data_IF_234008557083
#
_entry.id   IF_234008557083
#
_cell.length_a   1.000
_cell.length_b   1.000
_cell.length_c   1.000
_cell.angle_alpha   90.00
_cell.angle_beta   90.00
_cell.angle_gamma   90.00
#
_symmetry.space_group_name_H-M   'P 1'
#
loop_
_entity.id
_entity.type
_entity.pdbx_description
1 polymer ?
#
# COMPACT_ATOMS: atom_id res chain seq x y z
N UNK A 1 -2.86 -22.07 1.47
CA UNK A 1 -3.00 -22.72 3.17
C UNK A 1 -2.40 -21.65 3.92
N UNK A 2 -2.87 -20.85 4.84
CA UNK A 2 -2.29 -20.02 5.61
C UNK A 2 -1.57 -20.47 6.93
N UNK A 3 -1.23 -21.51 6.99
CA UNK A 3 -0.18 -21.99 7.85
C UNK A 3 0.92 -21.85 6.88
N UNK A 4 1.27 -22.12 5.71
CA UNK A 4 2.61 -22.25 4.60
C UNK A 4 2.76 -20.40 5.09
N UNK A 5 1.68 -19.74 4.87
CA UNK A 5 2.57 -18.22 4.83
C UNK A 5 2.59 -17.93 6.05
N UNK A 6 2.41 -18.43 7.18
CA UNK A 6 3.22 -18.59 8.59
C UNK A 6 4.48 -18.58 8.44
N UNK A 7 5.10 -19.91 8.01
CA UNK A 7 5.90 -20.89 8.36
C UNK A 7 6.99 -19.97 7.14
N UNK A 8 6.46 -19.57 6.21
CA UNK A 8 7.68 -18.28 5.62
C UNK A 8 7.88 -16.95 6.00
N UNK A 9 6.50 -16.35 7.08
CA UNK A 9 6.98 -15.13 7.77
C UNK A 9 7.68 -15.12 8.54
N UNK A 10 7.69 -16.10 9.68
CA UNK A 10 8.39 -16.75 10.59
C UNK A 10 10.27 -16.51 10.04
N UNK A 11 10.48 -17.27 9.10
CA UNK A 11 12.36 -16.81 8.38
C UNK A 11 12.09 -15.78 7.99
N UNK A 12 11.46 -14.47 6.93
CA UNK A 12 11.61 -13.81 6.57
C UNK A 12 10.45 -12.68 7.04
N UNK A 13 10.26 -12.32 7.75
CA UNK A 13 9.32 -11.10 8.64
C UNK A 13 9.15 -10.22 8.16
N UNK A 14 10.20 -9.27 6.97
CA UNK A 14 9.59 -8.42 5.99
C UNK A 14 9.15 -8.65 5.34
N UNK A 15 8.89 -10.13 4.40
CA UNK A 15 8.76 -10.02 3.16
C UNK A 15 6.97 -9.41 2.92
N UNK A 16 7.20 -8.46 2.03
CA UNK A 16 6.38 -7.97 1.80
C UNK A 16 5.15 -8.73 0.84
N UNK A 17 5.34 -9.45 0.00
CA UNK A 17 4.26 -10.35 -0.70
C UNK A 17 3.27 -10.91 0.36
N UNK A 18 4.24 -11.63 1.76
CA UNK A 18 3.74 -12.82 2.64
C UNK A 18 2.46 -11.76 3.80
N UNK A 19 3.08 -10.75 3.62
CA UNK A 19 2.36 -10.03 4.95
C UNK A 19 1.35 -9.34 3.78
N UNK A 20 1.46 -9.24 2.57
CA UNK A 20 -0.18 -8.75 2.05
C UNK A 20 -1.25 -10.03 1.94
N UNK A 21 -0.85 -10.99 1.84
CA UNK A 21 -0.97 -12.36 1.58
C UNK A 21 -2.00 -12.42 2.45
N UNK A 22 -1.44 -12.44 3.93
CA UNK A 22 -1.75 -12.35 5.29
C UNK A 22 -2.86 -10.94 5.57
N UNK A 23 -2.31 -10.39 5.48
CA UNK A 23 -3.83 -9.21 4.92
C UNK A 23 -5.08 -9.61 4.34
N UNK A 24 -4.96 -10.44 3.47
CA UNK A 24 -6.08 -10.82 2.84
C UNK A 24 -6.88 -11.61 3.52
N UNK A 25 -6.21 -12.57 3.65
CA UNK A 25 -6.63 -14.02 4.82
C UNK A 25 -7.67 -13.38 5.67
N UNK A 26 -6.70 -12.01 6.85
CA UNK A 26 -7.89 -11.37 7.66
C UNK A 26 -8.98 -10.44 7.41
N UNK A 27 -8.51 -10.15 6.32
CA UNK A 27 -9.43 -9.49 5.87
C UNK A 27 -10.38 -10.19 5.28
N UNK A 28 -10.67 -11.53 4.89
CA UNK A 28 -11.79 -12.36 4.53
C UNK A 28 -12.52 -13.21 5.64
N UNK A 29 -11.71 -12.95 6.79
CA UNK A 29 -12.49 -13.06 7.90
C UNK A 29 -12.62 -11.82 8.62
N UNK A 30 -12.90 -10.95 7.90
CA UNK A 30 -13.42 -9.48 9.13
C UNK A 30 -13.17 -9.40 10.00
N UNK A 31 -11.63 -9.73 10.10
CA UNK A 31 -11.05 -9.21 11.04
C UNK A 31 -9.85 -8.10 10.96
N UNK A 32 -10.21 -7.06 10.09
CA UNK A 32 -10.13 -5.83 9.23
C UNK A 32 -8.79 -5.04 10.59
N UNK A 33 -8.55 -4.90 12.22
CA UNK A 33 -7.79 -4.49 12.80
C UNK A 33 -6.11 -5.23 12.34
N UNK A 34 -6.67 -6.85 12.22
CA UNK A 34 -5.73 -7.42 12.01
C UNK A 34 -4.85 -7.26 10.64
N UNK A 35 -5.86 -6.94 9.46
CA UNK A 35 -5.19 -6.99 8.22
C UNK A 35 -4.52 -5.34 7.83
N UNK A 36 -4.98 -4.41 8.81
CA UNK A 36 -4.54 -3.21 8.79
C UNK A 36 -2.68 -3.46 8.97
N UNK A 37 -2.99 -3.99 10.06
CA UNK A 37 -1.34 -3.68 10.62
C UNK A 37 -0.79 -4.99 9.65
N UNK A 38 -0.82 -5.49 8.75
CA UNK A 38 -0.08 -6.43 7.99
C UNK A 38 0.18 -5.38 7.05
N UNK A 39 -0.73 -4.63 6.30
CA UNK A 39 -0.50 -3.69 4.81
C UNK A 39 0.51 -3.01 5.81
N UNK A 40 0.35 -2.48 6.98
CA UNK A 40 1.43 -1.37 7.60
C UNK A 40 2.73 -1.52 7.53
N UNK A 41 3.17 -3.04 8.36
CA UNK A 41 4.23 -3.87 7.96
C UNK A 41 5.03 -4.17 6.65
N UNK A 42 3.84 -4.12 5.66
CA UNK A 42 4.15 -3.98 4.36
C UNK A 42 4.84 -2.94 3.97
N UNK A 43 4.25 -1.98 4.08
CA UNK A 43 4.66 -0.21 3.60
C UNK A 43 6.25 -0.12 4.14
N UNK A 44 6.07 -0.39 5.66
CA UNK A 44 7.04 -0.07 6.15
C UNK A 44 8.48 -0.94 6.38
N UNK A 45 8.27 -2.18 5.15
CA UNK A 45 9.12 -3.57 4.60
C UNK A 45 9.85 -2.32 4.04
N UNK A 46 9.16 -2.09 2.94
CA UNK A 46 9.88 -0.58 1.64
C UNK A 46 10.39 0.68 2.18
N UNK A 47 9.52 0.79 2.80
CA UNK A 47 10.29 2.50 3.79
C UNK A 47 11.71 2.49 4.31
N UNK A 48 12.20 0.66 4.88
CA UNK A 48 13.16 0.71 5.29
C UNK A 48 14.01 0.35 4.26
N UNK A 49 13.83 0.25 2.76
CA UNK A 49 14.63 -0.31 1.64
C UNK A 49 15.17 1.06 0.99
N UNK A 50 13.97 1.60 0.54
CA UNK A 50 14.39 3.06 0.48
C UNK A 50 15.97 3.93 0.76
N UNK A 51 16.44 4.38 -0.09
CA UNK A 51 17.49 5.23 0.21
C UNK A 51 17.02 6.66 0.72
N UNK A 52 18.03 7.18 1.36
CA UNK A 52 17.27 8.21 2.58
C UNK A 52 17.08 9.47 1.41
N UNK A 53 17.75 9.78 0.04
CA UNK A 53 18.03 10.10 -0.89
C UNK A 53 16.17 9.92 -1.64
N UNK A 54 15.69 9.08 -1.93
CA UNK A 54 14.35 8.75 -2.39
C UNK A 54 12.94 8.93 -0.82
N UNK A 55 12.78 10.46 -1.17
CA UNK A 55 12.01 11.33 -0.72
C UNK A 55 10.70 11.02 -1.24
N UNK A 56 9.21 10.59 -0.30
CA UNK A 56 8.19 10.92 -0.78
C UNK A 56 7.35 12.17 -0.86
N UNK A 57 8.08 13.06 -0.27
CA UNK A 57 7.10 14.20 0.25
C UNK A 57 7.45 15.36 -1.20
N UNK A 58 7.74 15.23 -2.07
CA UNK A 58 8.06 16.10 -3.09
C UNK A 58 7.89 15.76 -4.45
N UNK A 59 7.27 15.12 -4.96
CA UNK A 59 6.40 13.97 -5.73
C UNK A 59 7.93 13.96 -7.11
N UNK A 60 9.00 14.23 -6.57
CA UNK A 60 9.91 13.58 -7.54
C UNK A 60 10.79 12.67 -8.23
N UNK A 61 10.62 11.71 -6.98
CA UNK A 61 10.50 10.16 -7.30
C UNK A 61 10.04 9.33 -7.89
N UNK A 62 10.50 8.17 -8.81
CA UNK A 62 9.52 7.49 -9.90
C UNK A 62 9.93 6.32 -9.16
N UNK A 63 8.83 5.13 -9.23
CA UNK A 63 8.59 3.72 -8.84
C UNK A 63 8.59 2.92 -9.93
N UNK A 64 9.05 2.23 -10.96
CA UNK A 64 8.60 1.82 -12.34
C UNK A 64 7.78 0.09 -11.64
N UNK A 65 6.71 0.17 -12.17
CA UNK A 65 5.50 -0.79 -11.85
C UNK A 65 5.59 -2.13 -12.55
N UNK A 66 6.15 -1.35 -13.89
CA UNK A 66 6.61 -3.19 -14.18
C UNK A 66 7.67 -4.06 -13.67
N UNK A 67 8.56 -3.69 -13.16
CA UNK A 67 9.54 -4.48 -12.06
C UNK A 67 8.22 -4.96 -10.61
N UNK A 68 8.57 -6.42 -11.17
CA UNK A 68 7.81 -6.98 -10.17
C UNK A 68 7.78 -6.83 -8.91
N UNK A 69 8.91 -6.55 -7.98
CA UNK A 69 9.93 -5.88 -6.96
C UNK A 69 8.62 -4.87 -6.40
N UNK A 70 8.12 -4.23 -6.92
CA UNK A 70 7.96 -3.07 -6.73
C UNK A 70 6.40 -3.11 -6.48
N UNK A 71 5.79 -3.84 -6.91
CA UNK A 71 4.30 -4.11 -7.33
C UNK A 71 3.32 -4.38 -5.77
N UNK A 72 4.18 -4.85 -4.66
CA UNK A 72 3.81 -5.26 -3.51
C UNK A 72 3.54 -4.22 -2.90
N UNK A 73 4.55 -2.55 -3.30
CA UNK A 73 4.31 -1.80 -2.54
C UNK A 73 3.16 -1.00 -3.42
N UNK A 74 3.26 -0.65 -4.58
CA UNK A 74 2.15 0.26 -5.04
C UNK A 74 0.64 -0.71 -4.27
N UNK A 75 0.36 -2.17 -4.55
CA UNK A 75 -0.50 -2.95 -3.50
C UNK A 75 -0.68 -2.73 -2.24
N UNK A 76 0.39 -1.73 -1.34
CA UNK A 76 0.28 -1.72 -0.33
C UNK A 76 -0.26 -0.60 0.29
N UNK A 77 0.15 0.53 -0.51
CA UNK A 77 -0.51 2.58 -0.57
C UNK A 77 -1.93 1.85 -1.10
N UNK A 78 -2.43 1.24 -1.94
CA UNK A 78 -4.08 0.86 -2.36
C UNK A 78 -4.75 0.31 -1.43
N UNK A 79 -3.99 -0.44 -1.28
CA UNK A 79 -5.10 -1.28 0.32
C UNK A 79 -5.25 0.11 1.63
N UNK A 80 -4.42 0.70 1.73
CA UNK A 80 -3.92 1.54 2.70
C UNK A 80 -4.96 3.27 2.48
N UNK A 81 -5.14 3.54 0.97
CA UNK A 81 -5.99 4.30 0.79
C UNK A 81 -7.69 3.69 1.26
N UNK A 82 -8.04 2.63 0.51
CA UNK A 82 -9.15 1.74 0.94
C UNK A 82 -9.01 1.66 2.28
N UNK A 83 -8.15 1.03 3.25
CA UNK A 83 -8.30 1.43 5.06
C UNK A 83 -8.80 2.51 5.70
N UNK A 84 -7.96 3.83 5.03
CA UNK A 84 -8.15 5.06 5.19
C UNK A 84 -9.83 5.79 4.41
N UNK A 85 -10.21 5.29 4.22
CA UNK A 85 -11.42 5.49 3.64
C UNK A 85 -12.36 5.06 4.39
N UNK A 86 -12.67 3.78 4.10
CA UNK A 86 -13.22 3.30 5.92
C UNK A 86 -13.44 3.42 7.11
N UNK A 87 -12.16 4.36 7.53
CA UNK A 87 -11.96 4.92 8.82
C UNK A 87 -12.40 6.43 8.81
N UNK A 88 -12.90 6.87 7.15
CA UNK A 88 -13.78 8.05 7.42
C UNK A 88 -12.09 9.10 7.55
N UNK A 89 -11.34 9.07 6.87
CA UNK A 89 -9.97 10.02 6.85
C UNK A 89 -9.85 10.30 5.34
N UNK A 90 -10.49 11.24 4.62
CA UNK A 90 -10.88 11.63 3.36
C UNK A 90 -9.58 12.04 2.91
N UNK A 91 -8.98 12.96 3.72
CA UNK A 91 -8.29 14.20 3.44
C UNK A 91 -6.67 12.79 3.29
N UNK A 92 -6.26 12.24 4.21
CA UNK A 92 -5.17 11.52 4.55
C UNK A 92 -5.45 10.49 3.09
N UNK A 93 -6.17 9.63 3.27
CA UNK A 93 -6.73 9.02 2.11
C UNK A 93 -6.15 9.61 0.48
N UNK A 94 -6.25 10.87 0.45
CA UNK A 94 -6.13 11.45 -0.84
C UNK A 94 -5.07 11.66 -0.94
N UNK A 95 -3.82 12.20 -0.18
CA UNK A 95 -2.54 12.13 0.01
C UNK A 95 -2.13 11.01 -0.12
N UNK A 96 -2.58 9.86 0.11
CA UNK A 96 -1.82 8.08 -0.07
C UNK A 96 -2.08 7.95 -1.77
N UNK A 97 -2.91 8.39 -1.91
CA UNK A 97 -3.71 8.39 -3.57
C UNK A 97 -2.89 9.28 -4.45
N UNK A 98 -2.49 10.28 -4.08
CA UNK A 98 -1.87 10.86 -4.51
C UNK A 98 -0.41 10.40 -4.79
N UNK A 99 0.08 10.35 -3.52
CA UNK A 99 1.47 9.50 -3.77
C UNK A 99 1.40 8.03 -5.03
N UNK A 100 0.18 7.68 -4.84
CA UNK A 100 0.98 6.51 -5.95
C UNK A 100 1.23 7.02 -7.72
N UNK A 101 0.07 8.01 -7.61
CA UNK A 101 0.07 8.86 -8.65
C UNK A 101 1.55 9.72 -9.16
N UNK A 102 2.36 9.80 -7.91
CA UNK A 102 3.48 10.61 -8.09
C UNK A 102 4.68 10.01 -8.41
N UNK A 103 4.28 8.31 -8.42
CA UNK A 103 5.61 7.22 -8.06
C UNK A 103 5.21 6.98 -9.75
N UNK A 104 4.56 6.61 -10.41
CA UNK A 104 4.16 6.22 -11.67
C UNK A 104 3.08 7.34 -12.47
N UNK A 105 3.07 8.34 -12.89
CA UNK A 105 2.04 8.95 -13.15
C UNK A 105 0.91 8.76 -14.28
N UNK A 106 2.36 7.57 -15.19
CA UNK A 106 1.57 7.54 -16.88
C UNK A 106 0.90 6.33 -16.77
N UNK A 107 1.60 5.25 -16.44
CA UNK A 107 0.89 4.01 -16.51
C UNK A 107 -0.57 3.52 -15.36
N UNK A 108 -1.04 4.63 -14.80
CA UNK A 108 -1.75 4.65 -13.67
C UNK A 108 -1.96 3.13 -13.11
N UNK A 109 -1.08 2.58 -12.33
CA UNK A 109 -1.72 1.49 -11.64
C UNK A 109 -2.35 1.69 -10.29
N UNK A 110 -3.08 0.43 -10.87
CA UNK A 110 -4.02 0.19 -9.55
C UNK A 110 -5.59 1.32 -9.69
N UNK A 111 -6.02 1.91 -10.99
CA UNK A 111 -7.13 2.98 -10.98
C UNK A 111 -6.85 4.22 -10.14
N UNK A 112 -5.97 4.51 -9.90
CA UNK A 112 -5.78 5.83 -9.17
C UNK A 112 -6.72 6.92 -9.00
N UNK A 113 -7.03 7.28 -10.35
CA UNK A 113 -7.71 8.74 -10.57
C UNK A 113 -9.03 8.22 -10.54
N UNK A 114 -9.94 7.26 -10.14
CA UNK A 114 -10.66 7.07 -9.99
C UNK A 114 -10.72 7.42 -8.23
N UNK A 115 -9.97 6.75 -7.60
CA UNK A 115 -9.77 7.73 -5.93
C UNK A 115 -9.67 8.89 -6.11
N UNK A 116 -9.07 9.15 -6.80
CA UNK A 116 -8.77 11.11 -6.66
C UNK A 116 -9.99 11.66 -7.48
N UNK A 117 -10.84 11.55 -8.02
CA UNK A 117 -11.89 11.89 -8.60
C UNK A 117 -12.97 11.94 -7.17
N UNK A 118 -12.99 11.20 -6.29
CA UNK A 118 -13.74 10.63 -5.30
C UNK A 118 -13.67 12.05 -4.25
N UNK A 119 -12.22 11.27 -3.94
CA UNK A 119 -11.27 11.65 -2.64
C UNK A 119 -11.26 13.49 -2.87
N UNK A 120 -10.95 14.04 -3.62
CA UNK A 120 -10.86 15.25 -4.03
C UNK A 120 -11.92 16.29 -3.52
N UNK A 121 -13.13 16.01 -3.74
CA UNK A 121 -15.10 16.27 -2.95
C UNK A 121 -14.89 16.32 -1.90
N UNK A 122 -14.25 15.37 -1.22
CA UNK A 122 -14.24 14.32 0.18
C UNK A 122 -13.22 15.48 1.24
N UNK A 123 -12.06 15.46 0.67
CA UNK A 123 -11.11 15.94 1.44
C UNK A 123 -10.90 17.20 1.55
N UNK A 124 -11.69 18.24 0.81
CA UNK A 124 -12.04 19.71 1.20
C UNK A 124 -10.33 20.47 0.71
#
# INVERSE_FOLDING_TARGET
>A
DPETLWQVLQRMPWHADMLLQLAEVYRHREEYSQAVDYVSRALYAYERAFLGAFSFMNGNNRLDFDRVENRPFFLSIHRQVIDLQRRGCPRTAFEHARLLISLEPLSEPHGVYLHLDYLCVKAG
#
